data_IF_929010289739
#
_entry.id   IF_929010289739
#
_cell.length_a   1.000
_cell.length_b   1.000
_cell.length_c   1.000
_cell.angle_alpha   90.00
_cell.angle_beta   90.00
_cell.angle_gamma   90.00
#
_symmetry.space_group_name_H-M   'P 1'
#
loop_
_entity.id
_entity.type
_entity.pdbx_description
1 polymer ?
#
# COMPACT_ATOMS: atom_id res chain seq x y z
N UNK A 1 20.77 10.60 -40.62
CA UNK A 1 19.62 10.73 -39.80
C UNK A 1 19.16 8.94 -40.13
N UNK A 2 19.21 8.56 -39.03
CA UNK A 2 18.92 7.28 -38.85
C UNK A 2 17.96 7.22 -37.73
N UNK A 3 16.40 7.58 -37.09
CA UNK A 3 15.86 7.58 -36.35
C UNK A 3 14.95 5.62 -36.20
N UNK A 4 14.95 5.17 -35.20
CA UNK A 4 14.57 4.01 -34.56
C UNK A 4 14.95 2.84 -33.94
N UNK A 5 14.80 2.23 -32.73
CA UNK A 5 13.53 2.20 -32.12
C UNK A 5 13.69 2.20 -30.65
N UNK A 6 12.36 3.20 -30.04
CA UNK A 6 12.14 2.85 -28.89
C UNK A 6 11.61 1.36 -27.96
N UNK A 7 12.89 0.64 -27.81
CA UNK A 7 12.34 -0.57 -26.97
C UNK A 7 11.55 -0.13 -26.08
N UNK A 8 10.33 -0.57 -26.31
CA UNK A 8 9.17 -0.11 -25.23
C UNK A 8 8.97 -1.46 -24.56
N UNK A 9 10.17 -1.68 -23.31
CA UNK A 9 10.70 -2.45 -22.30
C UNK A 9 9.17 -2.51 -21.15
N UNK A 10 8.66 -3.73 -21.94
CA UNK A 10 6.97 -3.82 -21.21
C UNK A 10 7.02 -3.62 -19.47
N UNK A 11 5.64 -2.94 -19.25
CA UNK A 11 5.70 -2.13 -18.01
C UNK A 11 4.99 -3.06 -17.23
N UNK A 12 5.32 -3.31 -16.02
CA UNK A 12 4.62 -4.75 -15.09
C UNK A 12 3.72 -3.88 -14.03
N UNK A 13 2.99 -4.07 -13.60
CA UNK A 13 1.58 -3.00 -13.07
C UNK A 13 1.24 -4.42 -11.75
N UNK A 14 0.96 -3.54 -10.58
CA UNK A 14 0.28 -3.86 -9.32
C UNK A 14 -0.76 -3.44 -8.78
N UNK A 15 -1.87 -4.31 -9.02
CA UNK A 15 -3.48 -3.51 -9.34
C UNK A 15 -4.53 -4.01 -8.28
N UNK A 16 -5.05 -2.98 -7.09
CA UNK A 16 -5.84 -3.20 -6.59
C UNK A 16 -6.88 -2.39 -6.47
N UNK A 17 -8.24 -2.19 -5.76
CA UNK A 17 -8.80 -1.26 -5.53
C UNK A 17 -9.98 -1.69 -4.49
N UNK A 18 -9.80 -1.18 -3.03
CA UNK A 18 -10.73 -1.43 -1.96
C UNK A 18 -10.82 -0.38 -1.62
N UNK A 19 -11.66 -0.36 -0.70
CA UNK A 19 -12.92 0.77 -0.23
C UNK A 19 -13.00 0.78 1.07
N UNK A 20 -12.74 1.06 2.42
CA UNK A 20 -12.74 1.23 3.34
C UNK A 20 -14.49 2.39 3.78
N UNK A 21 -15.38 1.33 3.87
CA UNK A 21 -16.59 2.16 4.33
C UNK A 21 -17.12 2.49 6.13
N UNK A 22 -18.28 3.67 6.02
CA UNK A 22 -18.75 3.59 6.99
C UNK A 22 -17.45 4.16 8.13
N UNK A 23 -16.59 5.14 7.62
CA UNK A 23 -15.71 6.53 8.57
C UNK A 23 -16.87 7.05 9.58
N UNK A 24 -15.90 6.61 10.78
CA UNK A 24 -16.35 7.94 11.91
C UNK A 24 -16.06 9.50 11.62
N UNK A 25 -16.27 10.19 12.18
CA UNK A 25 -15.91 11.53 12.27
C UNK A 25 -14.57 11.13 12.82
N UNK A 26 -13.76 10.55 13.78
CA UNK A 26 -12.84 10.42 14.20
C UNK A 26 -11.80 9.77 12.93
N UNK A 27 -12.05 8.68 12.73
CA UNK A 27 -11.59 8.17 11.67
C UNK A 27 -11.23 9.03 10.36
N UNK A 28 -12.09 9.68 9.97
CA UNK A 28 -12.31 10.60 8.84
C UNK A 28 -11.24 11.56 9.41
N UNK A 29 -11.25 12.27 10.52
CA UNK A 29 -10.17 13.24 10.48
C UNK A 29 -8.69 12.80 11.22
N UNK A 30 -8.40 11.87 11.30
CA UNK A 30 -6.83 11.40 11.63
C UNK A 30 -6.89 10.79 10.47
N UNK A 31 -7.26 10.07 9.23
CA UNK A 31 -7.04 10.02 7.87
C UNK A 31 -6.48 11.02 7.20
N UNK A 32 -7.42 12.13 7.06
CA UNK A 32 -7.50 13.42 6.74
C UNK A 32 -5.79 14.17 7.47
N UNK A 33 -5.66 14.40 7.75
CA UNK A 33 -4.92 14.63 9.06
C UNK A 33 -3.21 13.77 8.26
N UNK A 34 -3.04 13.04 8.51
CA UNK A 34 -2.07 11.76 8.14
C UNK A 34 -1.88 11.79 6.55
N UNK A 35 -2.74 11.98 6.05
CA UNK A 35 -2.29 12.19 4.26
C UNK A 35 -2.47 13.61 3.77
N UNK A 36 -2.51 14.79 4.63
CA UNK A 36 -2.37 16.19 4.31
C UNK A 36 -0.89 16.81 4.92
N UNK A 37 -0.35 16.03 6.40
CA UNK A 37 0.77 15.86 6.50
C UNK A 37 1.98 16.43 5.22
N UNK A 38 2.79 17.77 5.70
CA UNK A 38 3.91 17.76 4.88
C UNK A 38 4.84 17.40 5.24
N UNK A 39 5.39 16.29 4.63
CA UNK A 39 6.78 15.79 5.06
C UNK A 39 8.08 16.49 4.67
N UNK A 40 8.37 17.10 3.68
CA UNK A 40 9.45 18.21 3.01
C UNK A 40 9.84 18.81 4.00
N UNK A 41 9.29 19.30 4.76
CA UNK A 41 9.35 20.58 5.63
C UNK A 41 9.77 20.03 7.15
N UNK A 42 9.76 18.93 7.62
CA UNK A 42 9.71 18.03 9.04
C UNK A 42 10.83 18.42 9.56
N UNK A 43 11.34 18.88 10.70
CA UNK A 43 12.44 18.41 10.89
C UNK A 43 12.58 17.06 11.36
N UNK A 44 13.93 16.26 11.26
CA UNK A 44 14.35 15.20 11.55
C UNK A 44 13.81 14.00 12.55
N UNK A 45 13.49 15.12 13.93
CA UNK A 45 12.55 14.45 15.02
C UNK A 45 11.53 13.72 14.58
N UNK A 46 10.70 15.18 14.28
CA UNK A 46 8.86 15.31 13.80
C UNK A 46 8.69 13.86 12.66
N UNK A 47 9.72 14.00 11.37
CA UNK A 47 9.70 12.76 10.86
C UNK A 47 9.83 11.31 11.39
N UNK A 48 10.78 11.37 12.06
CA UNK A 48 10.74 10.30 12.99
C UNK A 48 9.49 10.09 13.97
N UNK A 49 9.10 10.83 14.71
CA UNK A 49 7.87 10.62 15.42
C UNK A 49 6.86 10.25 14.53
N UNK A 50 6.09 10.77 13.02
CA UNK A 50 5.40 10.53 12.24
C UNK A 50 5.50 8.94 11.84
N UNK A 51 7.19 8.40 11.13
CA UNK A 51 6.88 7.57 10.32
C UNK A 51 6.55 6.45 11.64
N UNK A 52 7.18 6.54 13.02
CA UNK A 52 6.72 6.10 13.72
C UNK A 52 5.08 5.93 14.49
N UNK A 53 4.25 6.54 14.12
CA UNK A 53 3.06 6.55 14.34
C UNK A 53 2.63 5.91 13.43
N UNK A 54 2.88 5.75 12.40
CA UNK A 54 2.78 5.08 10.85
C UNK A 54 3.10 3.61 10.71
N UNK A 55 4.29 3.22 11.97
CA UNK A 55 4.98 1.82 11.72
C UNK A 55 6.14 1.54 10.07
N UNK A 56 6.17 2.99 9.94
CA UNK A 56 7.61 3.46 8.45
C UNK A 56 8.87 3.67 9.52
N UNK A 57 9.86 3.53 8.90
CA UNK A 57 10.91 4.28 8.84
C UNK A 57 10.97 5.92 7.88
N UNK A 58 11.55 6.91 8.44
CA UNK A 58 11.86 8.08 8.22
C UNK A 58 12.16 7.89 6.12
N UNK A 59 12.62 6.97 5.91
CA UNK A 59 13.20 6.12 4.21
C UNK A 59 11.85 6.08 3.54
N UNK A 60 11.17 5.36 4.60
CA UNK A 60 9.66 5.09 3.69
C UNK A 60 8.62 6.08 3.13
N UNK A 61 9.27 7.09 4.56
CA UNK A 61 8.55 8.16 4.45
C UNK A 61 9.24 9.77 3.14
N UNK A 62 10.31 9.49 3.10
CA UNK A 62 11.01 10.46 2.21
C UNK A 62 11.09 10.07 0.55
N UNK A 63 10.77 8.85 0.18
CA UNK A 63 11.20 8.38 -1.18
C UNK A 63 9.69 7.89 -1.76
N UNK A 64 8.84 7.44 -0.78
CA UNK A 64 7.49 6.58 -1.30
C UNK A 64 6.20 6.70 -0.34
N UNK A 65 6.17 8.14 0.43
CA UNK A 65 4.66 8.01 1.12
C UNK A 65 3.84 8.64 0.05
N UNK A 66 2.42 8.24 0.23
CA UNK A 66 1.91 6.76 0.57
C UNK A 66 2.91 5.70 -0.06
N UNK A 67 2.71 5.82 -0.99
CA UNK A 67 3.01 4.76 -1.72
C UNK A 67 1.79 3.56 -2.44
N UNK A 68 1.09 4.62 -2.75
CA UNK A 68 -0.48 3.78 -3.51
C UNK A 68 -1.53 5.27 -3.49
N UNK A 69 -2.45 5.05 -4.17
CA UNK A 69 -3.68 6.26 -4.54
C UNK A 69 -4.10 5.48 -3.96
N UNK A 70 -5.43 6.95 -3.69
CA UNK A 70 -5.87 7.36 -2.81
C UNK A 70 -7.15 8.24 -3.21
N UNK A 71 -8.57 8.23 -2.41
CA UNK A 71 -9.95 9.82 -2.80
C UNK A 71 -10.44 8.97 -1.51
N UNK A 72 -10.92 10.12 -0.93
CA UNK A 72 -12.13 10.60 0.25
C UNK A 72 -13.44 10.39 -0.81
N UNK A 73 -14.31 9.41 -0.54
CA UNK A 73 -15.95 9.82 -0.72
C UNK A 73 -16.23 9.81 -0.31
N UNK A 74 -18.04 9.88 -0.86
CA UNK A 74 -19.21 9.67 0.18
C UNK A 74 -19.62 11.23 1.25
N UNK A 75 -18.56 11.98 0.66
CA UNK A 75 -18.73 13.18 1.56
C UNK A 75 -17.98 13.33 2.91
N UNK A 76 -16.75 12.37 2.96
CA UNK A 76 -15.58 11.46 3.96
C UNK A 76 -15.99 10.30 4.81
N UNK A 77 -17.34 9.84 4.37
CA UNK A 77 -17.82 8.23 4.47
C UNK A 77 -16.98 7.22 4.22
N UNK A 78 -16.24 7.23 2.69
CA UNK A 78 -15.77 6.41 2.60
C UNK A 78 -13.61 6.63 2.39
N UNK A 79 -12.64 6.33 2.22
CA UNK A 79 -11.81 6.03 1.45
C UNK A 79 -11.82 5.10 0.73
N UNK A 80 -11.26 5.22 -0.68
CA UNK A 80 -11.17 4.71 -1.27
C UNK A 80 -9.43 4.20 -1.86
N UNK A 81 -8.71 3.01 -1.43
CA UNK A 81 -7.51 3.32 -2.08
C UNK A 81 -7.22 2.06 -3.00
N UNK A 82 -6.75 2.41 -4.06
CA UNK A 82 -6.34 1.80 -4.97
C UNK A 82 -4.66 2.18 -6.03
N UNK A 83 -4.52 1.09 -6.76
CA UNK A 83 -3.26 1.03 -7.50
C UNK A 83 -3.63 0.97 -9.09
N UNK A 84 -3.30 1.40 -9.71
CA UNK A 84 -3.40 1.00 -11.36
C UNK A 84 -2.13 0.95 -12.28
N UNK A 85 -0.56 1.14 -11.44
CA UNK A 85 0.45 1.37 -12.30
C UNK A 85 1.21 0.83 -10.68
N UNK A 86 1.80 1.19 -9.96
CA UNK A 86 2.57 0.83 -8.34
C UNK A 86 2.09 1.07 -7.46
N UNK A 87 2.37 0.20 -6.62
CA UNK A 87 2.24 0.14 -5.27
C UNK A 87 3.05 0.03 -4.39
N UNK A 88 3.22 0.08 -3.37
CA UNK A 88 4.10 -0.60 -2.33
C UNK A 88 3.26 -0.87 -0.90
N UNK A 89 2.74 -2.14 -1.48
CA UNK A 89 1.81 -3.16 -0.37
C UNK A 89 2.47 -3.15 0.95
N UNK A 90 3.39 -3.08 1.39
CA UNK A 90 4.13 -3.15 2.95
C UNK A 90 4.00 -1.50 3.60
N UNK A 91 3.81 -0.71 2.69
CA UNK A 91 3.51 0.88 3.48
C UNK A 91 2.03 0.84 3.34
N UNK A 92 1.30 0.58 2.58
CA UNK A 92 -0.14 -0.08 2.49
C UNK A 92 -0.55 -0.67 4.08
N UNK A 93 0.09 -1.64 4.22
CA UNK A 93 -0.03 -2.58 5.09
C UNK A 93 0.21 -1.50 6.20
N UNK A 94 1.54 -1.10 6.69
CA UNK A 94 1.53 -0.86 7.95
C UNK A 94 0.93 0.86 8.22
N UNK A 95 0.72 1.46 7.15
CA UNK A 95 -0.40 2.93 7.69
C UNK A 95 -2.23 2.10 7.65
N UNK A 96 -2.61 0.78 7.04
CA UNK A 96 -3.64 0.54 7.41
C UNK A 96 -4.10 -0.29 8.91
N UNK A 97 -2.49 -0.64 9.44
CA UNK A 97 -3.06 -1.22 10.96
C UNK A 97 -2.56 -0.30 11.58
N UNK A 98 -1.75 0.60 11.64
CA UNK A 98 -1.63 2.41 12.18
C UNK A 98 -3.41 2.66 12.10
N UNK A 99 -3.92 2.92 11.57
CA UNK A 99 -5.45 3.34 11.18
C UNK A 99 -6.24 2.69 12.04
N UNK A 100 -6.10 0.76 11.89
CA UNK A 100 -6.79 0.09 12.87
C UNK A 100 -6.57 0.39 14.41
N UNK A 101 -5.26 0.26 14.59
CA UNK A 101 -4.56 0.48 16.09
C UNK A 101 -5.35 2.18 16.73
N UNK A 102 -4.98 3.10 15.54
CA UNK A 102 -4.93 4.18 16.50
C UNK A 102 -6.76 4.46 16.42
N UNK A 103 -7.69 4.19 15.75
CA UNK A 103 -8.91 4.25 15.63
C UNK A 103 -9.67 3.10 16.75
N UNK A 104 -9.27 2.11 16.76
CA UNK A 104 -9.94 1.42 17.45
C UNK A 104 -10.58 0.27 16.68
N UNK A 105 -10.56 0.17 15.25
CA UNK A 105 -11.37 -0.34 14.67
C UNK A 105 -11.33 -1.74 14.77
N UNK A 106 -12.32 -2.84 15.15
CA UNK A 106 -12.23 -4.18 15.53
C UNK A 106 -12.23 -5.22 14.44
N UNK A 107 -12.40 -4.70 13.24
CA UNK A 107 -12.73 -5.41 12.21
C UNK A 107 -10.91 -5.85 11.59
N UNK A 108 -11.35 -6.41 10.02
CA UNK A 108 -10.50 -6.81 9.48
C UNK A 108 -10.43 -5.85 8.15
N UNK A 109 -9.21 -5.66 7.39
CA UNK A 109 -9.23 -5.12 5.85
C UNK A 109 -8.73 -6.04 5.52
N UNK A 110 -9.04 -6.68 4.01
CA UNK A 110 -8.28 -7.23 3.04
C UNK A 110 -8.45 -6.89 1.76
N UNK A 111 -6.91 -6.74 1.28
CA UNK A 111 -6.70 -6.32 -0.27
C UNK A 111 -6.27 -7.45 -0.71
N UNK A 112 -6.50 -7.60 -1.82
CA UNK A 112 -5.83 -8.52 -3.01
C UNK A 112 -5.64 -7.76 -3.83
N UNK A 113 -4.00 -8.15 -4.63
CA UNK A 113 -3.61 -7.37 -5.78
C UNK A 113 -3.25 -8.78 -6.87
N UNK A 114 -3.44 -7.99 -7.91
CA UNK A 114 -2.93 -8.83 -8.98
C UNK A 114 -1.70 -7.85 -9.70
N UNK A 115 -0.47 -9.33 -10.16
CA UNK A 115 0.68 -8.95 -10.62
C UNK A 115 -0.22 -8.66 -12.53
N UNK A 116 0.17 -7.59 -13.25
CA UNK A 116 -0.25 -7.64 -14.74
C UNK A 116 0.93 -6.66 -15.40
N UNK A 117 1.01 -7.61 -16.92
CA UNK A 117 2.11 -6.81 -17.93
C UNK A 117 1.22 -6.61 -19.14
N UNK A 118 1.78 -5.33 -19.54
CA UNK A 118 1.09 -5.03 -21.28
C UNK A 118 1.50 -6.02 -22.10
N UNK A 119 2.44 -6.90 -21.73
CA UNK A 119 3.02 -7.75 -22.41
C UNK A 119 3.43 -9.30 -21.89
N UNK A 120 2.89 -10.67 -22.33
CA UNK A 120 3.84 -11.95 -21.46
C UNK A 120 5.68 -11.68 -21.18
N UNK A 121 5.64 -12.02 -20.17
CA UNK A 121 6.69 -12.25 -19.10
C UNK A 121 6.60 -13.38 -18.66
N UNK A 122 8.35 -14.25 -18.65
CA UNK A 122 8.26 -15.23 -17.69
C UNK A 122 8.72 -14.46 -16.14
N UNK A 123 7.77 -15.11 -15.11
CA UNK A 123 7.70 -14.85 -14.06
C UNK A 123 7.13 -13.28 -13.95
N UNK A 124 6.89 -12.55 -14.59
CA UNK A 124 5.86 -11.11 -14.56
C UNK A 124 4.72 -11.35 -14.20
N UNK A 125 3.77 -12.79 -13.88
CA UNK A 125 2.54 -12.91 -13.48
C UNK A 125 2.48 -13.37 -12.28
N UNK A 126 1.54 -12.57 -11.42
CA UNK A 126 1.27 -13.19 -9.48
C UNK A 126 0.25 -12.14 -9.28
N UNK A 127 0.49 -12.07 -7.42
CA UNK A 127 -0.50 -11.22 -7.02
C UNK A 127 -0.01 -11.89 -5.88
N UNK A 128 -1.37 -11.40 -5.11
CA UNK A 128 -1.08 -11.15 -3.16
C UNK A 128 -2.14 -11.11 -2.69
N UNK A 129 -2.12 -11.09 -1.41
CA UNK A 129 -3.05 -10.81 -0.08
C UNK A 129 -2.28 -10.16 1.07
N UNK A 130 -3.17 -8.71 1.29
CA UNK A 130 -3.02 -7.84 2.94
C UNK A 130 -3.91 -8.51 3.53
N UNK A 131 -3.76 -8.82 4.26
CA UNK A 131 -4.42 -9.37 5.96
C UNK A 131 -4.20 -7.76 6.89
N UNK A 132 -4.93 -7.17 7.54
CA UNK A 132 -4.50 -6.02 8.35
C UNK A 132 -6.12 -6.32 9.04
N UNK A 133 -5.59 -6.45 10.89
CA UNK A 133 -6.48 -6.22 11.87
C UNK A 133 -5.68 -5.15 12.87
N UNK A 134 -5.92 -4.72 13.64
CA UNK A 134 -5.50 -4.16 14.63
C UNK A 134 -4.40 -4.40 15.78
N UNK A 135 -3.83 -6.02 15.73
CA UNK A 135 -2.99 -7.14 16.58
C UNK A 135 -1.98 -7.33 15.76
N UNK A 136 -2.43 -7.23 14.12
CA UNK A 136 -1.47 -7.58 13.26
C UNK A 136 -1.47 -7.21 11.72
N UNK A 137 -0.56 -7.08 10.70
CA UNK A 137 -0.48 -6.96 8.97
C UNK A 137 0.04 -8.55 8.91
N UNK A 138 -0.62 -8.85 7.63
CA UNK A 138 0.65 -9.78 6.95
C UNK A 138 0.41 -9.57 5.49
N UNK A 139 1.43 -9.40 4.73
CA UNK A 139 1.43 -9.48 3.11
C UNK A 139 2.11 -10.71 3.14
N UNK A 140 1.25 -11.68 1.84
CA UNK A 140 1.73 -12.68 0.91
C UNK A 140 1.89 -12.76 -0.19
N UNK A 141 2.97 -12.16 -1.00
CA UNK A 141 2.83 -12.60 -3.12
C UNK A 141 2.59 -14.63 -2.70
N UNK A 142 1.94 -14.36 -4.06
CA UNK A 142 2.33 -15.63 -4.99
C UNK A 142 3.49 -16.01 -4.61
N UNK A 143 4.68 -15.88 -5.25
CA UNK A 143 5.76 -15.69 -5.01
C UNK A 143 6.49 -16.30 -3.43
N UNK A 144 6.04 -15.14 -2.67
CA UNK A 144 6.95 -15.72 -1.36
C UNK A 144 5.88 -16.88 -0.97
N UNK A 145 4.71 -17.23 -1.06
CA UNK A 145 4.03 -18.54 -0.97
C UNK A 145 4.98 -19.83 -1.26
N UNK A 146 4.78 -19.57 -2.78
CA UNK A 146 5.53 -20.61 -3.30
C UNK A 146 6.50 -20.98 -2.89
N UNK A 147 7.98 -19.92 -2.19
CA UNK A 147 9.00 -20.14 -1.66
C UNK A 147 9.01 -20.81 -1.13
N UNK A 148 7.78 -20.79 0.27
CA UNK A 148 7.63 -21.86 1.31
C UNK A 148 7.17 -23.08 0.94
N UNK A 149 6.18 -23.29 -0.09
CA UNK A 149 6.38 -24.68 -0.74
C UNK A 149 7.44 -25.45 -1.31
N UNK A 150 8.41 -24.64 -2.12
CA UNK A 150 9.38 -25.10 -2.25
C UNK A 150 10.30 -25.89 -0.97
N UNK A 151 10.50 -25.48 0.23
CA UNK A 151 11.18 -25.68 1.21
C UNK A 151 10.52 -26.53 1.83
N UNK A 152 9.37 -26.77 1.96
CA UNK A 152 8.10 -27.80 2.27
C UNK A 152 7.95 -29.12 1.84
N UNK A 153 8.46 -28.86 0.27
CA UNK A 153 8.08 -30.13 -0.42
C UNK A 153 9.78 -30.79 -1.05
N UNK A 154 10.82 -29.89 -1.07
CA UNK A 154 11.83 -30.39 -1.44
C UNK A 154 12.90 -30.31 -0.27
#
# INVERSE_FOLDING_TARGET
MVRWELTNVANDYLRFSEKIMNLTQKEYAWLLRVFKTVIDDMDPNELKAFAAELELTPEDLEWGWPGFSYSFEDAGKALWIYSDEYANVENLGAFLHSFMKVTGRKDYIAVTWAETCDKPRIGAFGGGVLLVTAKTYVVESSWSRLGKLIKEHL
#
